data_IF_231612827819
#
_entry.id   IF_231612827819
#
_cell.length_a   1.000
_cell.length_b   1.000
_cell.length_c   1.000
_cell.angle_alpha   90.00
_cell.angle_beta   90.00
_cell.angle_gamma   90.00
#
_symmetry.space_group_name_H-M   'P 1'
#
loop_
_entity.id
_entity.type
_entity.pdbx_description
1 polymer ?
#
# COMPACT_ATOMS: atom_id res chain seq x y z
N UNK A 1 22.74 2.81 -7.07
CA UNK A 1 21.77 2.52 -6.00
C UNK A 1 20.62 3.62 -5.79
N UNK A 2 21.84 5.07 -5.55
CA UNK A 2 21.27 6.79 -4.98
C UNK A 2 20.48 7.14 -6.27
N UNK A 3 20.98 6.78 -7.45
CA UNK A 3 20.21 7.42 -8.49
C UNK A 3 18.80 6.57 -8.92
N UNK A 4 18.67 5.40 -8.73
CA UNK A 4 17.33 4.88 -9.18
C UNK A 4 16.25 4.89 -7.86
N UNK A 5 16.76 5.64 -6.74
CA UNK A 5 15.79 5.42 -5.68
C UNK A 5 15.60 7.07 -5.41
N UNK A 6 16.08 7.57 -6.25
CA UNK A 6 16.01 9.38 -6.18
C UNK A 6 14.61 9.45 -7.11
N UNK A 7 14.60 8.66 -7.97
CA UNK A 7 14.02 8.80 -9.32
C UNK A 7 12.79 8.14 -9.24
N UNK A 8 12.65 6.89 -7.93
CA UNK A 8 11.62 6.50 -7.25
C UNK A 8 10.92 7.61 -6.55
N UNK A 9 11.29 8.74 -5.81
CA UNK A 9 11.57 9.60 -4.87
C UNK A 9 10.06 10.42 -5.58
N UNK A 10 10.95 10.78 -6.74
CA UNK A 10 10.65 12.04 -7.85
C UNK A 10 9.21 11.57 -7.99
N UNK A 11 9.15 10.46 -8.75
CA UNK A 11 7.79 9.97 -9.12
C UNK A 11 6.91 10.08 -8.23
N UNK A 12 7.22 8.99 -6.77
CA UNK A 12 6.04 9.28 -6.07
C UNK A 12 5.64 10.58 -5.70
N UNK A 13 6.30 11.64 -5.43
CA UNK A 13 6.03 12.86 -5.14
C UNK A 13 5.11 13.31 -6.33
N UNK A 14 5.36 13.42 -7.50
CA UNK A 14 4.85 13.92 -8.30
C UNK A 14 3.32 13.13 -8.66
N UNK A 15 3.63 11.87 -8.35
CA UNK A 15 2.10 11.14 -8.23
C UNK A 15 1.01 11.28 -6.93
N UNK A 16 1.80 11.96 -5.95
CA UNK A 16 1.09 12.75 -4.59
C UNK A 16 0.51 13.73 -5.19
N UNK A 17 1.08 14.87 -5.87
CA UNK A 17 0.76 15.89 -5.78
C UNK A 17 -0.21 16.19 -6.76
N UNK A 18 -0.11 15.50 -7.91
CA UNK A 18 -0.34 16.35 -9.38
C UNK A 18 -0.89 14.91 -9.99
N UNK A 19 -1.43 13.91 -9.43
CA UNK A 19 -2.02 12.36 -9.68
C UNK A 19 -1.41 11.75 -10.67
N UNK A 20 -1.25 10.27 -11.13
CA UNK A 20 -0.30 9.32 -11.66
C UNK A 20 -0.05 9.95 -13.03
N UNK A 21 -1.52 10.62 -13.80
CA UNK A 21 -1.23 10.65 -15.13
C UNK A 21 0.13 11.68 -15.06
N UNK A 22 0.10 12.65 -14.19
CA UNK A 22 1.67 13.17 -14.23
C UNK A 22 3.02 12.62 -14.49
N UNK A 23 2.73 11.30 -13.95
CA UNK A 23 4.35 10.69 -13.80
C UNK A 23 4.20 10.46 -15.16
N UNK A 24 5.32 10.98 -15.90
CA UNK A 24 5.69 10.91 -16.98
C UNK A 24 7.43 10.80 -16.53
N UNK A 25 7.93 10.03 -17.97
CA UNK A 25 9.79 10.02 -18.16
C UNK A 25 10.20 11.45 -17.80
N UNK A 26 9.75 12.22 -18.97
CA UNK A 26 10.16 13.38 -19.00
C UNK A 26 9.54 14.41 -17.58
N UNK A 27 8.87 14.12 -17.37
CA UNK A 27 8.60 14.97 -15.94
C UNK A 27 9.28 14.66 -15.00
N UNK A 28 9.69 13.51 -14.31
CA UNK A 28 10.81 12.40 -13.54
C UNK A 28 11.50 12.88 -13.62
N UNK A 29 12.47 13.13 -15.52
CA UNK A 29 13.43 13.47 -15.64
C UNK A 29 14.07 14.88 -15.24
N UNK A 30 13.00 15.91 -15.52
CA UNK A 30 12.75 17.30 -14.93
C UNK A 30 13.13 17.94 -14.06
N UNK A 31 12.21 17.15 -13.09
CA UNK A 31 12.03 17.14 -11.84
C UNK A 31 13.51 16.90 -10.69
N UNK A 32 14.05 15.81 -11.12
CA UNK A 32 15.00 14.69 -10.77
C UNK A 32 16.41 15.82 -10.83
N UNK A 33 16.53 16.24 -12.29
CA UNK A 33 17.82 16.94 -12.01
C UNK A 33 18.77 15.79 -12.92
N UNK A 34 18.27 14.67 -13.17
CA UNK A 34 18.54 13.74 -14.30
C UNK A 34 18.66 13.19 -15.23
N UNK A 35 19.40 13.34 -16.00
CA UNK A 35 19.25 13.47 -17.76
C UNK A 35 18.11 12.10 -18.17
N UNK A 36 17.47 12.32 -19.58
CA UNK A 36 16.67 11.56 -19.82
C UNK A 36 17.19 10.29 -20.31
N UNK A 37 19.32 10.09 -20.64
CA UNK A 37 19.71 9.11 -21.21
C UNK A 37 19.95 7.99 -19.54
N UNK A 38 20.10 8.90 -18.41
CA UNK A 38 20.52 8.57 -17.10
C UNK A 38 19.11 7.83 -16.45
N UNK A 39 18.30 8.90 -16.94
CA UNK A 39 16.56 7.81 -16.54
C UNK A 39 16.01 6.90 -16.88
N UNK A 40 16.38 6.62 -18.58
CA UNK A 40 16.14 5.02 -19.44
C UNK A 40 16.76 4.37 -19.10
N UNK A 41 18.14 4.56 -18.39
CA UNK A 41 19.23 3.43 -18.28
C UNK A 41 18.48 2.63 -17.13
N UNK A 42 17.87 3.24 -16.02
CA UNK A 42 17.23 2.47 -14.94
C UNK A 42 15.78 1.95 -15.08
N UNK A 43 15.18 3.03 -15.96
CA UNK A 43 13.76 2.82 -16.59
C UNK A 43 13.31 3.11 -17.76
N UNK A 44 14.14 2.17 -18.81
CA UNK A 44 13.30 2.26 -19.99
C UNK A 44 11.96 2.37 -20.62
N UNK A 45 10.79 2.15 -19.49
CA UNK A 45 9.65 2.53 -19.70
C UNK A 45 8.63 3.14 -19.14
N UNK A 46 7.87 4.68 -19.03
CA UNK A 46 6.94 4.72 -18.04
C UNK A 46 6.62 3.51 -17.32
N UNK A 47 6.30 2.19 -18.11
CA UNK A 47 5.67 1.00 -17.36
C UNK A 47 6.65 0.69 -16.06
N UNK A 48 7.93 0.42 -16.51
CA UNK A 48 8.79 -0.27 -15.67
C UNK A 48 9.05 0.75 -14.18
N UNK A 49 9.03 2.07 -15.13
CA UNK A 49 8.70 3.33 -13.65
C UNK A 49 8.30 3.00 -12.62
N UNK A 50 6.87 2.70 -13.36
CA UNK A 50 5.39 2.40 -12.78
C UNK A 50 5.40 1.22 -11.72
N UNK A 51 6.12 -0.43 -12.28
CA UNK A 51 5.99 -0.87 -11.50
C UNK A 51 7.37 -0.83 -10.56
N UNK A 52 8.61 -0.34 -10.50
CA UNK A 52 9.31 -0.31 -9.41
C UNK A 52 8.68 0.91 -8.16
N UNK A 53 7.71 1.61 -9.02
CA UNK A 53 7.17 2.67 -7.88
C UNK A 53 6.39 1.89 -6.87
N UNK A 54 5.21 1.01 -7.95
CA UNK A 54 4.26 0.03 -6.96
C UNK A 54 5.36 -1.24 -6.05
N UNK A 55 6.51 -1.58 -6.62
CA UNK A 55 6.87 -2.48 -5.49
C UNK A 55 7.24 -1.92 -4.42
N UNK A 56 8.11 -0.85 -4.34
CA UNK A 56 8.23 0.30 -3.38
C UNK A 56 7.39 0.34 -2.30
N UNK A 57 6.07 0.48 -2.77
CA UNK A 57 5.13 0.88 -1.57
C UNK A 57 4.39 -0.53 -1.03
N UNK A 58 4.53 -2.00 -1.77
CA UNK A 58 4.51 -3.18 -1.11
C UNK A 58 5.69 -3.48 -0.44
N UNK A 59 6.90 -3.47 -0.29
CA UNK A 59 8.19 -3.23 0.33
C UNK A 59 7.69 -2.33 1.56
N UNK A 60 6.96 -1.05 1.67
CA UNK A 60 6.98 -0.56 2.77
C UNK A 60 5.74 -1.32 3.75
N UNK A 61 4.45 -1.69 2.76
CA UNK A 61 3.52 -1.96 3.11
C UNK A 61 3.96 -3.41 4.41
N UNK A 62 4.72 -4.42 3.89
CA UNK A 62 5.37 -5.45 4.04
C UNK A 62 6.18 -4.98 5.36
N UNK A 63 7.00 -3.78 5.48
CA UNK A 63 7.99 -3.29 6.39
C UNK A 63 6.82 -3.20 7.56
N UNK A 64 5.65 -2.48 7.33
CA UNK A 64 4.77 -2.25 8.28
C UNK A 64 3.92 -3.20 8.92
N UNK A 65 3.51 -3.92 8.44
CA UNK A 65 2.82 -5.46 8.99
C UNK A 65 4.18 -6.17 9.19
N UNK A 66 5.27 -6.31 9.08
CA UNK A 66 6.14 -7.17 10.07
C UNK A 66 6.58 -6.17 11.20
N UNK A 67 6.76 -4.80 11.48
CA UNK A 67 6.91 -4.23 12.51
C UNK A 67 5.57 -4.45 13.51
N UNK A 68 4.14 -4.34 13.07
CA UNK A 68 3.15 -4.35 13.72
C UNK A 68 3.22 -6.20 14.23
N UNK A 69 3.37 -6.98 13.76
CA UNK A 69 3.88 -8.52 14.11
C UNK A 69 4.75 -9.11 14.86
N UNK A 70 5.92 -7.79 14.91
CA UNK A 70 6.78 -7.88 15.94
C UNK A 70 6.54 -7.80 17.46
N UNK A 71 5.78 -6.38 17.22
CA UNK A 71 4.87 -5.85 18.84
C UNK A 71 3.80 -6.83 19.28
N UNK A 72 3.03 -8.00 18.55
CA UNK A 72 2.28 -8.16 18.80
C UNK A 72 2.49 -10.28 19.25
N UNK A 73 2.48 -9.99 20.63
CA UNK A 73 2.62 -11.14 21.02
C UNK A 73 1.40 -12.59 20.99
N UNK A 74 0.17 -12.29 20.22
CA UNK A 74 -1.05 -13.30 20.08
C UNK A 74 -0.52 -13.83 18.71
N UNK A 75 -0.03 -14.80 18.68
CA UNK A 75 0.42 -15.97 17.20
C UNK A 75 -1.15 -15.68 16.27
N UNK A 76 -2.11 -16.45 16.67
CA UNK A 76 -3.32 -16.49 15.97
C UNK A 76 -3.98 -15.03 15.78
N UNK A 77 -3.95 -15.26 14.45
CA UNK A 77 -4.93 -13.78 13.63
C UNK A 77 -3.44 -12.33 13.85
N UNK A 78 -2.66 -12.92 13.56
CA UNK A 78 -1.29 -11.92 13.58
C UNK A 78 -1.07 -10.48 12.93
N UNK A 79 -1.13 -11.80 11.68
CA UNK A 79 -0.40 -11.29 10.09
C UNK A 79 -2.08 -10.17 9.87
N UNK A 80 -3.46 -10.57 9.99
CA UNK A 80 -4.49 -10.16 9.73
C UNK A 80 -4.33 -8.70 10.61
N UNK A 81 -4.04 -8.75 12.14
CA UNK A 81 -4.08 -7.79 12.72
C UNK A 81 -3.08 -7.19 12.57
N UNK A 82 -1.88 -7.26 11.82
CA UNK A 82 -0.97 -6.31 11.33
C UNK A 82 -1.07 -5.70 10.39
N UNK A 83 -2.22 -6.80 9.11
CA UNK A 83 -2.34 -5.81 7.73
C UNK A 83 -3.56 -4.69 8.16
N UNK A 84 -4.32 -4.83 8.85
CA UNK A 84 -5.52 -3.67 9.54
C UNK A 84 -4.45 -2.43 9.90
N UNK A 85 -3.71 -2.91 11.10
CA UNK A 85 -2.89 -1.87 11.37
C UNK A 85 -2.12 -0.83 10.26
N UNK A 86 -1.63 -1.65 9.59
CA UNK A 86 -0.83 -1.03 8.25
C UNK A 86 -1.40 -0.68 7.49
N UNK A 87 -2.41 -0.56 7.04
CA UNK A 87 -3.45 -0.15 6.33
C UNK A 87 -4.20 1.17 6.94
N UNK A 88 -4.13 1.04 8.35
CA UNK A 88 -4.90 2.40 8.98
C UNK A 88 -3.98 3.54 9.58
N UNK A 89 -2.57 2.89 9.95
CA UNK A 89 -1.14 3.71 9.98
C UNK A 89 -1.14 4.65 8.75
N UNK A 90 -1.10 4.35 7.62
CA UNK A 90 -0.72 4.79 6.22
C UNK A 90 -1.68 6.19 6.06
N UNK A 91 -3.27 6.28 6.52
CA UNK A 91 -3.92 7.33 6.76
C UNK A 91 -3.52 8.26 7.59
N UNK A 92 -2.95 7.99 8.45
CA UNK A 92 -2.48 8.94 9.69
C UNK A 92 -1.10 9.95 9.46
N UNK A 93 -0.33 8.80 8.24
CA UNK A 93 0.54 10.04 7.66
C UNK A 93 -0.15 10.69 6.69
N UNK A 94 -0.15 12.01 6.17
CA UNK A 94 -0.47 12.91 4.93
C UNK A 94 0.28 12.22 3.58
N UNK A 95 1.40 11.90 3.97
CA UNK A 95 1.96 11.09 2.71
C UNK A 95 1.64 10.25 2.33
N UNK A 96 1.61 8.82 3.08
CA UNK A 96 1.04 7.79 3.49
C UNK A 96 -0.24 7.69 2.73
N UNK A 97 -0.88 8.00 3.23
CA UNK A 97 -2.19 8.36 2.45
C UNK A 97 -2.56 8.87 1.04
N UNK A 98 -1.96 9.64 0.39
CA UNK A 98 -1.69 10.13 -0.94
C UNK A 98 -1.06 9.00 -1.64
N UNK A 99 0.26 8.20 -0.70
CA UNK A 99 0.79 7.06 -1.63
C UNK A 99 -0.45 6.10 -1.80
N UNK A 100 -1.24 5.44 -1.13
CA UNK A 100 -2.33 4.45 -0.97
C UNK A 100 -3.39 4.83 -2.39
N UNK A 101 -3.77 6.30 -2.42
CA UNK A 101 -4.60 7.00 -3.09
C UNK A 101 -3.97 6.49 -4.67
N UNK A 102 -2.55 6.72 -4.73
CA UNK A 102 -2.33 6.58 -5.55
C UNK A 102 -2.26 5.09 -6.68
N UNK A 103 -1.30 4.29 -5.56
CA UNK A 103 -1.35 2.85 -5.57
C UNK A 103 -2.92 2.31 -6.05
N UNK A 104 -3.83 2.71 -5.58
CA UNK A 104 -5.52 2.35 -6.01
C UNK A 104 -5.81 2.46 -7.13
N UNK A 105 -5.54 3.83 -7.86
CA UNK A 105 -5.57 4.49 -9.17
C UNK A 105 -5.29 3.66 -10.00
N UNK A 106 -3.45 3.31 -9.60
CA UNK A 106 -2.56 2.54 -10.83
C UNK A 106 -3.37 1.01 -10.78
N UNK A 107 -3.37 0.29 -9.80
CA UNK A 107 -4.06 -0.90 -9.35
C UNK A 107 -5.19 -1.01 -10.48
N UNK A 108 -6.34 -0.09 -10.52
CA UNK A 108 -7.41 0.39 -11.24
C UNK A 108 -7.42 -0.09 -12.56
N UNK A 109 -5.74 0.90 -13.13
CA UNK A 109 -6.18 1.18 -14.30
C UNK A 109 -4.84 0.24 -15.41
N UNK A 110 -4.01 -0.63 -14.56
CA UNK A 110 -2.91 -0.86 -14.86
C UNK A 110 -2.73 -2.40 -14.48
N UNK A 111 -3.58 -3.59 -15.25
CA UNK A 111 -3.99 -4.93 -15.56
C UNK A 111 -2.51 -5.76 -14.77
N UNK A 112 -1.00 -5.38 -14.97
CA UNK A 112 -0.38 -5.95 -14.93
C UNK A 112 0.14 -5.85 -13.29
N UNK A 113 -0.49 -4.54 -13.37
CA UNK A 113 -0.34 -4.04 -11.56
C UNK A 113 -0.98 -4.38 -10.42
N UNK A 114 -2.47 -4.82 -11.14
CA UNK A 114 -3.44 -5.55 -10.16
C UNK A 114 -2.77 -6.97 -10.24
N UNK A 115 -2.30 -7.85 -11.31
CA UNK A 115 -1.69 -8.94 -10.99
C UNK A 115 -1.20 -8.97 -10.00
N UNK A 116 0.07 -8.64 -9.73
CA UNK A 116 1.17 -8.74 -8.44
C UNK A 116 0.40 -7.98 -7.40
N UNK A 117 -0.47 -7.67 -7.38
CA UNK A 117 -1.46 -7.27 -6.11
C UNK A 117 -2.01 -8.73 -5.62
N UNK A 118 -2.78 -9.31 -6.59
CA UNK A 118 -3.06 -10.33 -6.85
C UNK A 118 -2.25 -11.41 -6.26
N UNK A 119 -1.30 -11.09 -6.60
CA UNK A 119 -0.05 -12.23 -5.76
C UNK A 119 0.37 -11.99 -4.69
N UNK A 120 0.59 -10.76 -4.53
CA UNK A 120 1.39 -10.73 -2.82
C UNK A 120 0.17 -10.97 -1.95
N UNK A 121 -1.44 -11.09 -2.35
CA UNK A 121 -2.34 -11.32 -1.45
C UNK A 121 -2.25 -12.61 -1.33
N UNK A 122 -2.06 -13.71 -2.68
CA UNK A 122 -1.89 -14.80 -2.53
C UNK A 122 -0.72 -15.48 -1.65
N UNK A 123 0.44 -15.20 -2.13
CA UNK A 123 1.71 -15.17 -0.94
C UNK A 123 0.90 -14.66 0.40
N UNK A 124 0.97 -14.10 0.95
CA UNK A 124 0.61 -13.53 2.48
C UNK A 124 -0.12 -14.63 2.74
N UNK A 125 -1.34 -14.93 2.10
CA UNK A 125 -2.23 -15.74 2.78
C UNK A 125 -2.16 -17.16 2.32
N UNK A 126 -1.16 -17.81 1.91
CA UNK A 126 -0.52 -19.46 1.55
C UNK A 126 0.36 -18.75 3.11
N UNK A 127 1.62 -18.16 3.23
CA UNK A 127 2.33 -18.06 4.24
C UNK A 127 1.67 -17.92 5.46
N UNK A 128 0.72 -17.45 6.12
CA UNK A 128 0.06 -17.30 7.09
C UNK A 128 -1.37 -17.87 7.18
N UNK A 129 -1.42 -19.50 6.50
CA UNK A 129 -2.35 -19.97 6.53
C UNK A 129 -2.87 -20.91 7.78
N UNK A 130 -1.67 -21.15 8.80
CA UNK A 130 -1.66 -22.17 9.29
C UNK A 130 -2.62 -20.88 11.03
N UNK A 131 -2.23 -19.75 11.00
CA UNK A 131 -2.85 -18.46 11.68
C UNK A 131 -3.85 -17.88 11.22
N UNK A 132 -4.10 -17.62 10.11
CA UNK A 132 -5.01 -16.23 9.53
C UNK A 132 -5.91 -16.70 8.83
N UNK A 133 -6.19 -18.20 8.21
CA UNK A 133 -7.02 -18.94 7.45
C UNK A 133 -8.55 -18.61 7.55
N UNK A 134 -9.07 -18.38 9.08
CA UNK A 134 -10.33 -18.08 8.96
C UNK A 134 -11.34 -17.34 8.84
N UNK A 135 -12.61 -17.79 8.54
CA UNK A 135 -13.38 -16.60 8.08
C UNK A 135 -13.51 -15.24 8.65
N UNK A 136 -13.13 -14.91 9.63
CA UNK A 136 -13.23 -13.73 10.48
C UNK A 136 -11.75 -13.00 10.27
N UNK A 137 -10.87 -13.81 10.01
CA UNK A 137 -9.36 -13.00 9.41
C UNK A 137 -9.96 -12.26 7.93
N UNK A 138 -10.80 -13.50 7.49
CA UNK A 138 -10.68 -12.99 5.90
C UNK A 138 -11.52 -11.45 6.32
N UNK A 139 -12.51 -11.56 6.72
CA UNK A 139 -13.56 -10.36 6.88
C UNK A 139 -12.61 -8.82 7.62
N UNK A 140 -11.81 -9.35 8.43
CA UNK A 140 -10.97 -8.16 8.94
C UNK A 140 -10.33 -7.66 7.72
N UNK A 141 -9.53 -8.61 6.93
CA UNK A 141 -8.91 -8.27 5.66
C UNK A 141 -9.41 -7.62 4.92
N UNK A 142 -10.77 -7.93 4.26
CA UNK A 142 -11.58 -6.72 3.30
C UNK A 142 -12.33 -5.80 4.19
N UNK A 143 -12.28 -5.69 5.51
CA UNK A 143 -12.73 -4.79 5.94
C UNK A 143 -11.83 -3.59 6.28
N UNK A 144 -10.58 -3.80 6.72
CA UNK A 144 -9.17 -3.14 5.82
C UNK A 144 -9.09 -2.15 4.80
N UNK A 145 -9.19 -3.07 3.87
CA UNK A 145 -9.38 -2.68 2.08
C UNK A 145 -10.69 -1.58 2.22
N UNK A 146 -11.98 -2.58 2.90
CA UNK A 146 -13.09 -1.33 2.68
C UNK A 146 -12.46 0.27 3.28
N UNK A 147 -12.17 -0.14 4.30
CA UNK A 147 -12.09 1.32 5.23
C UNK A 147 -10.99 2.63 4.53
N UNK A 148 -9.93 1.65 4.06
CA UNK A 148 -9.13 2.25 3.23
C UNK A 148 -9.90 2.86 1.77
N UNK A 149 -10.65 1.95 1.11
CA UNK A 149 -11.12 2.81 0.26
C UNK A 149 -11.86 3.94 0.40
N UNK A 150 -12.86 3.93 1.85
CA UNK A 150 -13.99 4.75 2.58
C UNK A 150 -12.85 6.22 2.72
N UNK A 151 -11.67 6.44 3.13
CA UNK A 151 -10.96 7.01 3.68
C UNK A 151 -10.75 7.70 2.05
N UNK A 152 -10.40 6.95 0.96
CA UNK A 152 -10.05 7.76 -0.10
C UNK A 152 -11.40 7.93 -0.81
N UNK A 153 -11.94 8.06 -0.86
CA UNK A 153 -13.40 8.26 -1.46
C UNK A 153 -14.13 9.73 -0.80
N UNK A 154 -13.69 9.71 0.34
CA UNK A 154 -14.20 10.44 1.07
C UNK A 154 -15.96 9.86 1.73
N UNK A 155 -15.94 8.86 1.36
CA UNK A 155 -17.19 7.90 1.95
C UNK A 155 -17.33 7.19 3.34
N UNK A 156 -18.53 7.37 4.00
CA UNK A 156 -18.81 6.63 5.18
C UNK A 156 -18.25 7.67 6.77
N UNK A 157 -18.44 8.49 6.29
CA UNK A 157 -18.11 9.56 7.58
C UNK A 157 -18.18 8.99 8.45
N UNK A 158 -16.96 8.15 9.65
CA UNK A 158 -17.49 7.49 11.13
C UNK A 158 -16.60 9.02 12.01
N UNK A 159 -17.39 9.40 12.96
CA UNK A 159 -16.53 10.37 13.83
C UNK A 159 -15.44 9.13 14.70
N UNK A 160 -14.64 9.72 15.09
CA UNK A 160 -13.23 9.23 16.02
C UNK A 160 -13.51 7.85 17.00
N UNK A 161 -14.54 8.01 17.54
CA UNK A 161 -15.12 7.57 18.45
C UNK A 161 -15.47 5.91 17.65
N UNK A 162 -16.79 6.30 16.27
CA UNK A 162 -17.61 5.28 16.10
C UNK A 162 -16.32 4.54 15.10
N UNK A 163 -14.87 4.89 14.62
CA UNK A 163 -13.85 4.17 13.70
C UNK A 163 -13.41 3.79 14.87
N UNK A 164 -13.03 4.16 15.98
CA UNK A 164 -12.33 3.44 17.12
C UNK A 164 -13.16 1.94 17.65
N UNK A 165 -14.36 2.25 17.73
CA UNK A 165 -15.57 1.13 17.67
C UNK A 165 -14.98 0.13 17.53
N UNK A 166 -15.29 0.33 16.03
CA UNK A 166 -14.81 -0.56 14.32
C UNK A 166 -13.61 -1.13 14.42
N UNK A 167 -12.72 -0.76 14.32
CA UNK A 167 -11.39 -1.32 14.68
C UNK A 167 -10.98 -2.08 15.68
N UNK A 168 -11.60 -1.65 17.15
CA UNK A 168 -11.84 -2.82 18.48
C UNK A 168 -12.29 -3.86 18.27
N UNK A 169 -13.58 -3.93 17.33
CA UNK A 169 -14.33 -5.01 17.02
C UNK A 169 -13.57 -5.76 15.86
N UNK A 170 -13.23 -5.15 15.27
CA UNK A 170 -12.14 -5.75 14.29
C UNK A 170 -11.07 -7.07 14.75
N UNK A 171 -10.55 -6.01 15.46
CA UNK A 171 -9.65 -6.72 16.34
C UNK A 171 -9.69 -8.15 17.20
N UNK A 172 -10.96 -7.87 17.53
CA UNK A 172 -11.71 -8.69 18.45
C UNK A 172 -12.41 -10.27 17.69
N UNK A 173 -12.61 -9.77 16.58
CA UNK A 173 -12.60 -10.66 15.78
C UNK A 173 -11.73 -12.03 15.62
N UNK A 174 -10.11 -11.51 15.66
CA UNK A 174 -8.99 -12.41 15.22
C UNK A 174 -8.28 -12.80 16.75
N UNK A 175 -8.98 -12.79 17.26
CA UNK A 175 -8.37 -13.49 19.33
C UNK A 175 -9.44 -14.77 19.59
N UNK A 176 -10.54 -15.15 18.75
CA UNK A 176 -11.06 -16.09 18.98
C UNK A 176 -10.72 -17.36 18.51
#
# INVERSE_FOLDING_TARGET
MFVRQQLLEVAARLASEKGMTAVTLDAVSGASGVSKGGLLHHFPSKHMLLEALFDSLLERLDAAIEEAMRADPLPHGRFTRAYLHACLALRDQPQGAKDWAQVTMVLLTEPQLRQRWHEWVRERSEEYVGTDSSVDAAIVRLAADGIWLADLLGSHELDESARQRLIDRLIGLTQL
#
